data_IF_605868456312
#
_entry.id   IF_605868456312
#
_cell.length_a   1.000
_cell.length_b   1.000
_cell.length_c   1.000
_cell.angle_alpha   90.00
_cell.angle_beta   90.00
_cell.angle_gamma   90.00
#
_symmetry.space_group_name_H-M   'P 1'
#
loop_
_entity.id
_entity.type
_entity.pdbx_description
1 polymer ?
#
# COMPACT_ATOMS: atom_id res chain seq x y z
N UNK A 1 -22.11 15.45 2.81
CA UNK A 1 -21.05 15.81 3.84
C UNK A 1 -19.78 16.02 3.20
N UNK A 2 -19.01 16.93 3.33
CA UNK A 2 -17.30 16.54 1.88
C UNK A 2 -16.63 16.30 3.04
N UNK A 3 -15.81 15.06 2.50
CA UNK A 3 -13.93 14.97 3.27
C UNK A 3 -13.56 15.83 2.97
N UNK A 4 -12.82 16.27 3.79
CA UNK A 4 -11.92 17.38 3.90
C UNK A 4 -10.48 17.19 2.49
N UNK A 5 -10.71 18.42 2.09
CA UNK A 5 -9.98 18.74 0.63
C UNK A 5 -8.14 18.12 0.91
N UNK A 6 -7.98 16.99 0.42
CA UNK A 6 -6.30 16.75 0.28
C UNK A 6 -5.34 17.77 -0.30
N UNK A 7 -4.84 18.01 0.93
CA UNK A 7 -3.60 18.82 0.21
C UNK A 7 -2.72 18.29 -1.01
N UNK A 8 -1.74 19.02 -1.71
CA UNK A 8 -1.22 18.28 -3.07
C UNK A 8 0.08 18.13 -2.41
N UNK A 9 0.19 16.97 -2.91
CA UNK A 9 1.81 16.11 -2.69
C UNK A 9 2.73 16.93 -2.83
N UNK A 10 3.67 17.50 -2.78
CA UNK A 10 4.78 17.93 -3.60
C UNK A 10 6.14 17.34 -3.01
N UNK A 11 6.57 16.73 -3.69
CA UNK A 11 7.98 16.31 -2.97
C UNK A 11 9.20 16.66 -3.38
N UNK A 12 9.75 16.77 -2.58
CA UNK A 12 10.99 18.10 -2.56
C UNK A 12 12.33 16.77 -2.68
N UNK A 13 12.64 17.08 -4.17
CA UNK A 13 14.05 16.34 -4.02
C UNK A 13 15.28 16.91 -3.96
N UNK A 14 15.71 16.78 -3.25
CA UNK A 14 17.08 16.86 -1.86
C UNK A 14 18.20 16.55 -3.24
N UNK A 15 18.29 17.48 -3.84
CA UNK A 15 19.46 16.90 -5.11
C UNK A 15 21.02 17.34 -4.22
N UNK A 16 21.68 16.22 -3.63
CA UNK A 16 22.50 15.90 -3.35
C UNK A 16 23.78 16.33 -4.35
N UNK A 17 24.46 17.74 -4.43
CA UNK A 17 25.61 17.44 -5.55
C UNK A 17 26.70 17.15 -4.43
N UNK A 18 27.00 15.80 -5.93
CA UNK A 18 28.97 15.23 -5.15
C UNK A 18 29.39 15.63 -6.20
N UNK A 19 30.64 16.91 -5.37
CA UNK A 19 31.78 17.14 -6.18
C UNK A 19 32.80 16.05 -6.49
N UNK A 20 33.23 16.66 -7.83
CA UNK A 20 34.14 15.75 -8.53
C UNK A 20 35.39 16.50 -8.41
N UNK A 21 36.39 14.90 -7.64
CA UNK A 21 37.83 15.40 -6.97
C UNK A 21 38.21 14.75 -8.83
N UNK A 22 38.74 15.65 -9.54
CA UNK A 22 40.06 15.65 -10.13
C UNK A 22 41.42 15.39 -9.36
N UNK A 23 42.05 14.25 -9.50
CA UNK A 23 43.05 13.51 -9.28
C UNK A 23 43.94 13.18 -10.55
N UNK A 24 45.42 13.29 -10.35
CA UNK A 24 46.30 13.44 -11.73
C UNK A 24 46.84 12.66 -12.08
N UNK A 25 46.95 12.05 -13.41
CA UNK A 25 48.14 10.72 -13.60
C UNK A 25 49.46 10.76 -13.02
N UNK A 26 49.70 9.28 -12.80
CA UNK A 26 50.83 8.83 -12.44
C UNK A 26 51.06 7.60 -12.97
N UNK A 27 52.24 7.69 -14.84
CA UNK A 27 52.29 6.51 -14.97
C UNK A 27 53.45 5.59 -14.11
N UNK A 28 53.47 4.13 -14.05
CA UNK A 28 54.54 3.57 -13.66
C UNK A 28 54.40 2.07 -14.86
N UNK A 29 55.43 1.37 -15.30
CA UNK A 29 55.55 0.23 -16.04
C UNK A 29 55.53 -0.96 -15.40
N UNK A 30 55.07 -2.08 -15.59
CA UNK A 30 55.94 -3.29 -15.46
C UNK A 30 55.56 -4.87 -15.37
N UNK A 31 55.23 -5.66 -16.33
CA UNK A 31 55.14 -6.94 -16.06
C UNK A 31 54.10 -7.52 -16.53
N UNK A 32 54.50 -8.90 -17.36
CA UNK A 32 53.20 -9.48 -18.15
C UNK A 32 52.15 -10.52 -16.93
N UNK A 33 51.16 -9.85 -16.57
CA UNK A 33 50.61 -10.68 -15.79
C UNK A 33 49.40 -11.20 -16.35
N UNK A 34 48.98 -12.68 -16.01
CA UNK A 34 47.89 -13.39 -16.44
C UNK A 34 46.42 -12.50 -16.86
N UNK A 35 46.01 -12.45 -17.70
CA UNK A 35 44.49 -12.37 -18.20
C UNK A 35 43.56 -13.07 -16.86
N UNK A 36 43.80 -13.38 -15.99
CA UNK A 36 42.58 -13.67 -15.68
C UNK A 36 41.25 -12.98 -15.92
N UNK A 37 40.37 -13.38 -16.84
CA UNK A 37 38.67 -13.10 -17.20
C UNK A 37 37.84 -11.99 -16.07
N UNK A 38 37.95 -11.37 -16.12
CA UNK A 38 36.85 -10.53 -14.90
C UNK A 38 35.50 -11.92 -15.40
N UNK A 39 34.92 -11.80 -13.84
CA UNK A 39 33.55 -12.68 -14.15
C UNK A 39 32.95 -11.84 -14.80
N UNK A 40 31.86 -12.19 -16.07
CA UNK A 40 30.69 -11.61 -16.24
C UNK A 40 29.70 -11.78 -15.56
N UNK A 41 29.41 -10.16 -15.93
CA UNK A 41 28.31 -9.74 -14.65
C UNK A 41 26.80 -10.54 -15.00
N UNK A 42 26.74 -10.99 -13.50
CA UNK A 42 25.41 -11.83 -12.88
C UNK A 42 24.45 -11.50 -13.45
N UNK A 43 23.59 -11.95 -14.75
CA UNK A 43 22.46 -11.44 -15.14
C UNK A 43 21.33 -11.15 -14.15
N UNK A 44 20.82 -10.23 -13.56
CA UNK A 44 20.17 -10.60 -12.36
C UNK A 44 18.85 -11.16 -12.74
N UNK A 45 18.41 -12.20 -11.80
CA UNK A 45 17.31 -13.65 -12.56
C UNK A 45 16.11 -12.80 -12.73
N UNK A 46 15.45 -13.20 -13.93
CA UNK A 46 14.30 -12.78 -14.68
C UNK A 46 13.39 -13.11 -13.54
N UNK A 47 12.46 -12.33 -12.88
CA UNK A 47 11.33 -12.58 -12.08
C UNK A 47 10.58 -13.52 -12.52
N UNK A 48 10.57 -14.95 -11.64
CA UNK A 48 10.03 -15.70 -11.91
C UNK A 48 8.17 -15.70 -11.47
N UNK A 49 7.71 -16.38 -12.38
CA UNK A 49 6.17 -16.32 -12.07
C UNK A 49 5.53 -16.41 -13.26
N UNK A 50 4.02 -16.06 -12.65
CA UNK A 50 3.06 -16.15 -13.50
C UNK A 50 3.37 -14.88 -14.65
N UNK A 51 2.98 -14.62 -15.90
CA UNK A 51 2.91 -13.06 -16.48
C UNK A 51 2.20 -12.32 -16.24
N UNK A 52 2.35 -10.78 -16.40
CA UNK A 52 1.56 -9.81 -15.52
C UNK A 52 1.05 -10.03 -14.04
N UNK A 53 2.18 -10.47 -12.93
CA UNK A 53 2.15 -11.21 -11.85
C UNK A 53 2.62 -9.80 -10.97
N UNK A 54 2.14 -9.16 -10.03
CA UNK A 54 2.84 -8.90 -8.54
C UNK A 54 2.26 -9.54 -7.36
N UNK A 55 2.84 -10.03 -6.54
CA UNK A 55 2.97 -11.00 -5.39
C UNK A 55 3.76 -10.25 -4.24
N UNK A 56 3.58 -10.17 -3.19
CA UNK A 56 4.33 -9.76 -2.09
C UNK A 56 3.47 -10.35 -0.94
N UNK A 57 4.34 -11.04 -0.25
CA UNK A 57 3.89 -11.36 1.70
C UNK A 57 4.89 -10.50 2.77
N UNK A 58 5.24 -9.73 2.23
CA UNK A 58 6.19 -9.28 2.97
C UNK A 58 7.18 -9.44 3.72
N UNK A 59 8.00 -10.35 3.79
CA UNK A 59 8.94 -10.95 4.03
C UNK A 59 10.54 -10.27 4.13
N UNK A 60 10.24 -9.04 4.66
CA UNK A 60 11.05 -8.01 4.97
C UNK A 60 11.24 -7.61 6.20
N UNK A 61 12.70 -7.87 6.89
CA UNK A 61 13.73 -7.83 8.04
C UNK A 61 12.94 -6.06 9.04
N UNK A 62 12.64 -5.24 7.92
CA UNK A 62 12.40 -3.44 8.77
C UNK A 62 12.28 -2.83 7.38
N UNK A 63 11.45 -1.51 7.98
CA UNK A 63 11.29 -0.61 6.78
C UNK A 63 12.58 -0.30 6.34
N UNK A 64 13.57 -0.29 6.86
CA UNK A 64 15.00 -0.16 5.78
C UNK A 64 15.68 -1.38 5.33
N UNK A 65 14.80 -2.11 5.04
CA UNK A 65 15.45 -3.69 4.40
C UNK A 65 15.31 -2.99 2.68
N UNK A 66 16.94 -3.10 2.29
CA UNK A 66 16.99 -2.79 0.60
C UNK A 66 16.24 -3.54 0.02
N UNK A 67 16.15 -4.98 -0.20
CA UNK A 67 14.68 -5.35 -0.77
C UNK A 67 13.53 -4.88 -0.79
N UNK A 68 12.85 -3.74 0.38
CA UNK A 68 11.70 -3.53 -0.04
C UNK A 68 11.39 -2.51 -0.62
N UNK A 69 12.60 -1.09 -0.72
CA UNK A 69 12.58 -0.38 -1.79
C UNK A 69 12.92 -1.03 -3.01
N UNK A 70 13.89 -2.30 -3.79
CA UNK A 70 13.99 -2.77 -5.05
C UNK A 70 12.63 -3.47 -5.05
N UNK A 71 11.32 -3.84 -4.40
CA UNK A 71 10.42 -4.34 -4.54
C UNK A 71 10.09 -3.38 -4.50
N UNK A 72 10.00 -2.15 -4.93
CA UNK A 72 9.32 -0.87 -5.29
C UNK A 72 7.88 -0.46 -4.31
N UNK A 73 8.85 -0.69 -2.77
CA UNK A 73 7.68 0.09 -2.20
C UNK A 73 9.00 0.95 -1.21
N UNK A 74 7.86 2.09 -0.42
CA UNK A 74 8.16 2.74 0.57
C UNK A 74 7.35 3.57 1.77
N UNK A 75 7.94 3.37 2.91
CA UNK A 75 7.43 4.22 4.31
C UNK A 75 7.00 5.83 4.01
N UNK A 76 6.03 5.92 3.82
CA UNK A 76 5.90 7.47 3.97
C UNK A 76 6.35 7.98 4.95
N UNK A 77 7.07 9.52 4.57
CA UNK A 77 7.18 10.46 5.51
C UNK A 77 7.38 11.41 5.57
N UNK A 78 6.17 11.47 4.12
CA UNK A 78 6.07 13.18 3.58
C UNK A 78 4.59 13.41 3.98
N UNK A 79 5.01 14.65 4.14
CA UNK A 79 2.83 15.42 4.80
C UNK A 79 2.03 15.39 3.86
N UNK A 80 1.06 16.04 3.85
CA UNK A 80 0.04 16.42 2.50
C UNK A 80 -1.58 15.29 3.61
N UNK A 81 -2.78 15.29 2.58
CA UNK A 81 -3.71 14.52 3.29
C UNK A 81 -3.68 13.28 2.70
N UNK A 82 -5.14 12.61 3.58
CA UNK A 82 -5.95 12.98 4.09
C UNK A 82 -5.14 12.66 5.66
N UNK A 83 -6.09 13.23 6.36
CA UNK A 83 -5.95 12.91 8.28
C UNK A 83 -5.04 13.89 9.12
N UNK A 84 -4.64 13.71 10.16
CA UNK A 84 -4.41 14.98 10.90
C UNK A 84 -2.78 15.37 10.16
N UNK A 85 -2.63 16.58 9.65
CA UNK A 85 -2.22 17.18 9.39
C UNK A 85 -0.31 16.86 9.87
N UNK A 86 0.72 17.03 9.22
CA UNK A 86 1.91 16.56 9.65
C UNK A 86 2.46 15.91 10.45
N UNK A 87 1.73 14.80 10.50
CA UNK A 87 1.69 13.21 11.93
C UNK A 87 2.35 12.10 10.58
N UNK A 88 2.33 11.66 9.30
CA UNK A 88 3.23 11.20 8.62
C UNK A 88 4.31 10.72 9.10
N UNK A 89 4.88 9.44 9.75
CA UNK A 89 5.74 8.70 10.33
C UNK A 89 5.66 7.17 9.60
N UNK A 90 7.26 7.46 9.97
CA UNK A 90 8.14 5.96 9.17
C UNK A 90 8.02 4.77 10.40
N UNK A 91 7.98 5.40 11.60
CA UNK A 91 8.13 4.31 13.02
C UNK A 91 7.04 3.63 12.96
N UNK A 92 5.93 3.78 12.64
CA UNK A 92 4.93 3.11 12.39
C UNK A 92 4.76 1.87 11.71
N UNK A 93 5.69 1.57 10.72
CA UNK A 93 5.93 0.36 9.85
C UNK A 93 6.89 -0.72 10.29
N UNK A 94 6.39 -1.87 10.09
CA UNK A 94 7.39 -2.86 10.71
C UNK A 94 6.85 -3.96 10.21
N UNK A 95 7.85 -5.40 10.50
CA UNK A 95 7.60 -6.36 9.34
C UNK A 95 7.25 -7.35 10.27
N UNK A 96 6.79 -7.46 11.63
CA UNK A 96 6.64 -9.03 12.92
C UNK A 96 6.68 -10.13 12.19
N UNK A 97 6.76 -11.29 12.89
CA UNK A 97 6.29 -12.54 12.82
C UNK A 97 4.80 -12.44 13.49
N UNK A 98 3.75 -13.04 12.64
CA UNK A 98 2.57 -13.27 13.33
C UNK A 98 1.81 -14.91 12.90
N UNK A 99 1.84 -15.39 13.92
CA UNK A 99 1.30 -17.17 13.51
C UNK A 99 0.01 -17.24 13.04
N UNK A 100 -0.43 -16.17 13.36
CA UNK A 100 -2.14 -15.86 12.47
C UNK A 100 -2.21 -15.60 11.21
N UNK A 101 -0.81 -15.59 10.37
CA UNK A 101 -0.77 -15.26 9.21
C UNK A 101 -0.52 -16.04 8.49
N UNK A 102 -0.40 -16.38 7.25
CA UNK A 102 -0.13 -16.99 5.72
C UNK A 102 1.76 -17.10 6.07
N UNK A 103 2.22 -17.98 6.14
CA UNK A 103 3.90 -17.46 5.82
C UNK A 103 4.77 -16.91 7.41
N UNK A 104 3.75 -16.76 8.83
CA UNK A 104 3.98 -16.74 9.64
C UNK A 104 4.90 -15.06 9.61
N UNK A 105 4.35 -14.11 8.82
CA UNK A 105 5.36 -12.84 8.83
C UNK A 105 4.31 -11.32 7.94
N UNK A 106 3.84 -10.54 8.57
CA UNK A 106 2.86 -9.39 7.75
C UNK A 106 3.61 -8.35 8.09
N UNK A 107 3.11 -7.13 6.93
CA UNK A 107 3.32 -5.90 6.81
C UNK A 107 2.63 -5.40 8.54
N UNK A 108 3.01 -4.55 9.07
CA UNK A 108 2.16 -3.71 9.94
C UNK A 108 1.98 -2.77 10.03
N UNK A 109 1.03 -1.94 10.02
CA UNK A 109 0.90 -0.32 10.10
C UNK A 109 0.56 -0.12 11.52
N UNK A 110 0.84 0.68 12.48
CA UNK A 110 0.52 1.02 13.87
C UNK A 110 0.86 2.84 13.68
N UNK A 111 -0.40 3.05 14.23
CA UNK A 111 -0.88 4.60 14.32
C UNK A 111 -0.93 4.79 15.68
N UNK A 112 -0.75 6.02 16.13
CA UNK A 112 -0.80 6.26 17.29
C UNK A 112 -1.15 7.89 17.79
N UNK A 113 -1.85 8.01 18.84
CA UNK A 113 -2.38 9.56 19.21
C UNK A 113 -2.24 9.47 21.02
N UNK A 114 -1.70 11.10 21.84
CA UNK A 114 -2.41 11.06 22.78
C UNK A 114 -3.57 11.58 23.08
N UNK A 115 -3.93 12.18 21.75
CA UNK A 115 -5.18 12.79 21.69
C UNK A 115 -4.84 14.57 21.26
N UNK A 116 -3.66 15.07 20.87
CA UNK A 116 -3.28 16.50 20.31
C UNK A 116 -2.58 15.73 18.98
N UNK A 117 -2.65 16.87 18.03
CA UNK A 117 -2.04 16.67 16.53
C UNK A 117 -0.98 16.59 16.92
N UNK A 118 0.27 17.13 17.79
CA UNK A 118 1.28 16.58 17.72
C UNK A 118 1.67 15.53 17.96
N UNK A 119 1.02 14.86 18.94
CA UNK A 119 0.92 13.70 19.49
C UNK A 119 0.77 12.21 18.57
N UNK A 120 0.28 12.67 17.72
CA UNK A 120 -0.94 12.03 16.55
C UNK A 120 0.89 11.39 15.38
N UNK A 121 0.65 10.20 15.35
CA UNK A 121 1.11 9.66 13.99
C UNK A 121 0.63 8.44 13.53
N UNK A 122 0.82 8.87 11.95
CA UNK A 122 -0.02 7.51 11.47
C UNK A 122 0.97 7.47 10.12
N UNK A 123 0.90 6.02 9.23
CA UNK A 123 1.39 5.41 8.77
C UNK A 123 0.67 5.08 7.37
N UNK A 124 1.70 5.41 6.59
CA UNK A 124 1.56 4.75 5.33
C UNK A 124 2.64 3.75 4.48
N UNK A 125 2.40 2.72 3.82
CA UNK A 125 3.30 1.96 2.78
C UNK A 125 3.13 2.05 1.65
N UNK A 126 3.60 2.53 0.61
CA UNK A 126 3.00 3.09 -1.02
C UNK A 126 3.82 2.22 -1.86
N UNK A 127 3.60 1.93 -2.78
CA UNK A 127 4.35 1.44 -3.91
C UNK A 127 4.76 2.53 -5.15
N UNK A 128 5.85 2.31 -5.76
CA UNK A 128 6.91 3.88 -6.46
C UNK A 128 6.57 3.10 -8.11
N UNK A 129 5.77 2.19 -8.28
CA UNK A 129 6.00 1.42 -9.82
C UNK A 129 5.31 1.89 -10.65
N UNK A 130 4.24 2.26 -10.16
CA UNK A 130 2.98 3.06 -10.79
C UNK A 130 2.84 2.47 -12.16
N UNK A 131 2.55 1.54 -12.60
CA UNK A 131 2.89 0.45 -13.69
C UNK A 131 1.69 -0.71 -13.38
N UNK A 132 0.77 -0.19 -12.60
CA UNK A 132 -0.51 -0.93 -12.06
C UNK A 132 -2.39 -0.73 -12.64
N UNK A 133 -3.05 -1.21 -13.70
CA UNK A 133 -4.08 -0.68 -14.52
C UNK A 133 -5.02 -0.97 -14.39
N UNK A 134 -5.68 -2.14 -15.27
CA UNK A 134 -6.69 -2.71 -15.58
C UNK A 134 -6.52 -3.96 -15.01
N UNK A 135 -7.92 -5.10 -14.41
CA UNK A 135 -6.98 -6.51 -13.38
C UNK A 135 -8.05 -6.77 -12.20
N UNK A 136 -7.61 -7.93 -12.06
CA UNK A 136 -7.31 -7.85 -10.59
C UNK A 136 -6.44 -7.59 -9.35
N UNK A 137 -6.97 -6.71 -8.51
CA UNK A 137 -6.01 -6.83 -6.85
C UNK A 137 -6.48 -7.27 -5.96
N UNK A 138 -5.87 -7.44 -4.94
CA UNK A 138 -5.98 -8.47 -4.13
C UNK A 138 -4.87 -8.36 -2.69
N UNK A 139 -5.72 -8.32 -1.66
CA UNK A 139 -4.75 -8.05 -0.32
C UNK A 139 -5.47 -9.11 0.87
N UNK A 140 -4.98 -9.26 1.77
CA UNK A 140 -4.99 -10.06 2.60
C UNK A 140 -5.15 -9.00 3.99
N UNK A 141 -6.00 -8.63 4.65
CA UNK A 141 -5.89 -7.95 5.77
C UNK A 141 -6.36 -8.16 7.20
N UNK A 142 -5.94 -7.83 7.89
CA UNK A 142 -6.46 -8.12 9.14
C UNK A 142 -6.91 -6.31 9.67
N UNK A 143 -8.08 -5.80 9.71
CA UNK A 143 -8.41 -4.60 10.75
C UNK A 143 -8.80 -5.42 12.31
N UNK A 144 -8.51 -4.02 12.45
CA UNK A 144 -8.70 -3.74 14.52
C UNK A 144 -10.14 -2.85 14.63
N UNK A 145 -11.01 -3.97 15.35
CA UNK A 145 -11.84 -2.48 15.98
C UNK A 145 -11.94 -1.68 17.43
N UNK A 146 -10.51 -1.90 18.01
CA UNK A 146 -10.22 -1.58 19.48
C UNK A 146 -8.60 -1.09 18.75
N UNK A 147 -7.72 -0.11 19.75
CA UNK A 147 -6.67 0.13 19.65
C UNK A 147 -6.26 -1.04 20.48
N UNK A 148 -4.88 -1.73 20.13
CA UNK A 148 -3.97 -2.67 20.65
C UNK A 148 -3.45 -1.91 22.09
N UNK A 149 -3.54 -0.93 22.08
CA UNK A 149 -3.77 -0.18 23.40
C UNK A 149 -4.36 1.44 23.40
N UNK A 150 -4.31 0.89 25.04
CA UNK A 150 -5.28 2.34 25.50
C UNK A 150 -7.00 2.20 25.24
N UNK A 151 -7.29 3.33 25.54
CA UNK A 151 -9.05 3.38 24.91
C UNK A 151 -9.34 3.58 23.60
N UNK A 152 -10.71 2.84 22.92
CA UNK A 152 -10.86 3.15 21.81
C UNK A 152 -12.42 4.19 21.76
N UNK A 153 -12.53 4.74 20.32
CA UNK A 153 -13.36 6.20 20.31
C UNK A 153 -12.46 6.54 19.26
N UNK A 154 -11.37 6.82 18.76
CA UNK A 154 -10.85 7.27 17.42
C UNK A 154 -11.01 7.43 16.36
N UNK A 155 -11.88 8.15 15.35
CA UNK A 155 -12.41 7.90 14.32
C UNK A 155 -11.19 7.20 13.46
N UNK A 156 -10.91 6.38 13.39
CA UNK A 156 -9.57 5.56 12.34
C UNK A 156 -9.91 4.58 11.38
N UNK A 157 -9.11 5.10 10.19
CA UNK A 157 -8.81 4.79 9.19
C UNK A 157 -7.80 3.72 8.82
N UNK A 158 -8.93 2.84 8.41
CA UNK A 158 -7.56 1.45 7.81
C UNK A 158 -8.01 0.92 6.57
N UNK A 159 -7.07 0.91 5.23
CA UNK A 159 -6.61 1.33 4.18
C UNK A 159 -6.35 -0.02 3.49
N UNK A 160 -6.41 0.01 1.98
CA UNK A 160 -6.10 -0.94 0.91
C UNK A 160 -7.03 0.02 -0.13
N UNK A 161 -5.80 0.52 -1.14
CA UNK A 161 -6.51 1.06 -2.29
C UNK A 161 -5.32 1.21 -3.18
N UNK A 162 -5.55 0.74 -4.72
CA UNK A 162 -4.95 1.39 -6.02
C UNK A 162 -5.31 2.49 -5.94
N UNK A 163 -4.49 3.66 -6.49
CA UNK A 163 -4.37 4.91 -6.23
C UNK A 163 -3.24 5.83 -7.27
N UNK A 164 -3.57 7.21 -8.38
CA UNK A 164 -2.97 7.47 -9.29
C UNK A 164 -2.07 8.10 -8.48
N UNK A 165 -0.92 8.52 -9.51
CA UNK A 165 0.88 9.09 -8.91
C UNK A 165 0.66 10.32 -8.18
N UNK A 166 -0.83 11.12 -8.65
CA UNK A 166 -1.03 12.36 -7.99
C UNK A 166 -2.69 12.73 -8.31
N UNK A 167 -2.69 13.06 -7.25
CA UNK A 167 -4.14 13.65 -6.82
C UNK A 167 -4.51 15.08 -7.99
N UNK A 168 -3.88 16.07 -8.58
CA UNK A 168 -3.71 16.88 -9.56
C UNK A 168 -4.04 16.12 -10.91
N UNK A 169 -3.49 14.94 -11.22
CA UNK A 169 -3.51 14.06 -12.23
C UNK A 169 -5.28 14.29 -13.27
N UNK A 170 -5.56 15.13 -14.26
CA UNK A 170 -6.65 15.21 -14.72
C UNK A 170 -7.25 13.65 -15.05
N UNK A 171 -6.12 12.26 -14.98
CA UNK A 171 -6.84 10.91 -15.14
C UNK A 171 -6.81 10.53 -13.77
N UNK A 172 -7.04 11.04 -13.01
CA UNK A 172 -7.03 10.49 -11.06
C UNK A 172 -8.19 9.42 -11.13
N UNK A 173 -7.58 8.42 -10.58
CA UNK A 173 -8.27 7.38 -10.71
C UNK A 173 -7.87 6.73 -9.28
N UNK A 174 -8.84 6.21 -8.33
CA UNK A 174 -8.13 5.74 -6.33
C UNK A 174 -9.71 4.95 -6.35
N UNK A 175 -9.12 3.53 -6.18
CA UNK A 175 -10.14 2.74 -5.68
C UNK A 175 -9.76 2.14 -4.51
N UNK A 176 -10.59 2.47 -3.30
CA UNK A 176 -10.92 2.73 -2.00
C UNK A 176 -11.42 1.04 -1.07
N UNK A 177 -10.17 0.78 -0.88
CA UNK A 177 -11.76 -0.03 0.51
C UNK A 177 -11.02 0.87 1.72
N UNK A 178 -12.03 1.73 2.76
CA UNK A 178 -11.78 2.29 3.77
C UNK A 178 -12.69 1.63 4.97
N UNK A 179 -11.65 1.14 5.80
CA UNK A 179 -12.59 0.39 7.27
C UNK A 179 -12.34 1.34 8.48
N UNK A 180 -13.90 1.89 9.28
CA UNK A 180 -13.99 2.36 9.99
C UNK A 180 -14.95 1.79 11.21
N UNK A 181 -13.88 1.52 12.60
CA UNK A 181 -14.39 0.72 13.54
C UNK A 181 -15.52 1.41 14.24
N UNK A 182 -15.02 2.84 14.58
CA UNK A 182 -15.36 3.53 15.14
C UNK A 182 -16.42 4.85 14.46
N UNK A 183 -16.58 4.69 12.49
CA UNK A 183 -17.27 5.38 12.13
C UNK A 183 -16.16 6.50 11.90
N UNK A 184 -17.05 7.88 11.67
CA UNK A 184 -16.47 8.98 11.05
C UNK A 184 -16.96 9.67 9.82
N UNK A 185 -16.42 10.51 9.38
CA UNK A 185 -17.13 11.55 8.49
C UNK A 185 -18.49 11.67 8.85
N UNK A 186 -18.58 12.32 10.01
CA UNK A 186 -20.45 12.41 10.27
C UNK A 186 -21.04 11.16 10.91
N UNK A 187 -20.94 9.98 10.55
CA UNK A 187 -21.60 8.61 11.21
C UNK A 187 -20.74 8.00 11.90
N UNK A 188 -21.56 7.49 12.29
CA UNK A 188 -21.29 6.48 13.79
C UNK A 188 -21.41 4.81 13.50
N UNK A 189 -20.74 4.54 13.99
CA UNK A 189 -20.37 2.73 14.49
C UNK A 189 -19.43 2.42 12.95
N UNK A 190 -19.25 1.02 13.12
CA UNK A 190 -18.67 0.26 12.77
C UNK A 190 -18.69 0.46 11.03
N UNK A 191 -18.22 0.53 9.91
CA UNK A 191 -18.31 0.67 8.43
C UNK A 191 -17.55 -0.13 8.03
N UNK A 192 -17.58 -0.36 6.30
CA UNK A 192 -16.52 -0.82 5.69
C UNK A 192 -17.40 0.25 4.19
N UNK A 193 -16.19 1.35 3.82
CA UNK A 193 -16.67 2.22 2.54
C UNK A 193 -15.74 1.30 1.30
N UNK A 194 -16.23 1.25 0.23
CA UNK A 194 -15.66 1.33 -1.07
C UNK A 194 -16.34 2.28 -1.81
N UNK A 195 -15.05 2.82 -2.74
CA UNK A 195 -14.84 4.07 -3.35
C UNK A 195 -14.28 3.90 -4.45
N UNK A 196 -14.87 4.62 -5.66
CA UNK A 196 -13.70 4.69 -7.01
C UNK A 196 -14.08 6.44 -7.22
N UNK A 197 -13.11 6.88 -7.52
CA UNK A 197 -12.73 7.98 -7.59
C UNK A 197 -12.67 8.34 -9.19
N UNK A 198 -12.93 9.57 -9.17
CA UNK A 198 -12.90 10.09 -10.70
C UNK A 198 -12.10 11.12 -10.73
N UNK A 199 -11.78 12.24 -9.41
CA UNK A 199 -11.32 13.19 -9.12
C UNK A 199 -10.83 13.48 -8.18
N UNK A 200 -9.77 13.85 -7.19
CA UNK A 200 -9.62 14.14 -5.93
C UNK A 200 -10.07 15.47 -5.59
N UNK A 201 -9.74 16.49 -6.01
CA UNK A 201 -10.71 18.37 -6.12
C UNK A 201 -10.77 18.94 -7.36
N UNK A 202 -12.53 19.28 -7.57
CA UNK A 202 -13.27 19.20 -6.03
C UNK A 202 -13.93 17.33 -6.48
N UNK A 203 -13.97 16.82 -4.79
CA UNK A 203 -14.05 15.43 -5.28
C UNK A 203 -15.43 14.77 -6.25
N UNK A 204 -14.90 13.48 -6.75
CA UNK A 204 -15.60 13.36 -7.98
C UNK A 204 -16.05 11.54 -7.50
N UNK A 205 -16.86 11.09 -6.81
CA UNK A 205 -16.82 10.01 -6.81
C UNK A 205 -17.97 8.93 -6.27
N UNK A 206 -18.05 7.46 -6.70
CA UNK A 206 -19.42 7.03 -6.41
C UNK A 206 -18.71 6.09 -4.97
N UNK A 207 -19.77 5.74 -3.81
CA UNK A 207 -19.09 4.65 -3.11
C UNK A 207 -20.26 3.62 -2.22
N UNK A 208 -20.17 2.44 -1.70
CA UNK A 208 -20.98 1.84 -0.82
C UNK A 208 -20.69 2.01 0.65
N UNK A 209 -21.38 1.77 1.02
CA UNK A 209 -21.08 1.53 2.32
C UNK A 209 -21.74 0.10 3.19
N UNK A 210 -21.03 -0.69 3.72
CA UNK A 210 -21.26 -2.07 4.51
C UNK A 210 -21.10 -1.48 5.66
N UNK A 211 -22.26 -1.55 6.67
CA UNK A 211 -22.40 -1.04 8.52
C UNK A 211 -22.62 -2.37 8.63
N UNK A 212 -20.67 -3.12 8.90
CA UNK A 212 -20.60 -4.15 9.93
C UNK A 212 -19.19 -4.07 10.43
N UNK A 213 -19.18 -5.09 11.20
CA UNK A 213 -17.56 -4.87 12.27
C UNK A 213 -17.16 -5.99 11.06
N UNK A 214 -15.79 -5.87 10.96
CA UNK A 214 -14.72 -6.46 10.62
C UNK A 214 -13.80 -7.03 10.90
N UNK A 215 -13.52 -6.82 11.83
CA UNK A 215 -12.48 -7.10 12.82
C UNK A 215 -11.89 -8.74 12.26
N UNK A 216 -10.22 -8.99 12.29
CA UNK A 216 -10.09 -10.54 11.73
C UNK A 216 -9.47 -10.24 10.15
N UNK A 217 -9.11 -11.18 10.12
CA UNK A 217 -8.33 -11.65 8.40
C UNK A 217 -9.26 -11.16 7.60
N UNK A 218 -9.51 -10.74 6.40
CA UNK A 218 -9.97 -10.63 5.49
C UNK A 218 -9.51 -10.91 4.40
N UNK A 219 -10.25 -11.38 2.88
CA UNK A 219 -9.25 -10.81 1.36
C UNK A 219 -10.42 -9.73 0.76
N UNK A 220 -9.66 -8.72 0.98
CA UNK A 220 -10.27 -7.40 0.25
C UNK A 220 -9.59 -7.55 -1.57
N UNK A 221 -10.46 -7.04 -2.29
CA UNK A 221 -10.73 -7.54 -3.88
C UNK A 221 -11.12 -6.46 -4.32
N UNK A 222 -10.62 -6.14 -5.91
CA UNK A 222 -10.86 -4.93 -6.77
C UNK A 222 -10.49 -5.98 -8.12
N UNK A 223 -11.38 -5.68 -8.35
CA UNK A 223 -11.69 -6.07 -10.19
C UNK A 223 -11.61 -4.81 -11.01
N UNK A 224 -11.04 -4.72 -11.68
CA UNK A 224 -11.22 -3.53 -12.76
C UNK A 224 -10.86 -3.51 -13.79
N UNK A 225 -11.71 -4.17 -15.07
CA UNK A 225 -11.76 -4.95 -15.95
C UNK A 225 -13.41 -4.48 -17.03
N UNK A 226 -13.37 -4.61 -18.49
CA UNK A 226 -14.40 -4.53 -18.78
C UNK A 226 -15.34 -3.54 -18.59
N UNK A 227 -15.23 -2.08 -18.19
CA UNK A 227 -15.63 -1.32 -18.41
C UNK A 227 -16.14 -1.24 -16.77
N UNK A 228 -16.16 -1.77 -15.81
CA UNK A 228 -16.35 -1.87 -14.59
C UNK A 228 -15.41 -2.38 -13.64
N UNK A 229 -15.71 -1.85 -11.94
CA UNK A 229 -14.90 -2.00 -11.08
C UNK A 229 -15.95 -3.14 -10.09
N UNK A 230 -15.52 -3.70 -9.44
CA UNK A 230 -16.00 -5.09 -8.83
C UNK A 230 -15.43 -4.73 -7.52
N UNK A 231 -15.81 -4.46 -6.62
CA UNK A 231 -15.30 -4.77 -4.95
C UNK A 231 -15.95 -6.13 -4.27
N UNK A 232 -14.96 -6.96 -3.86
CA UNK A 232 -15.56 -8.00 -2.64
C UNK A 232 -14.77 -8.07 -1.62
N UNK A 233 -15.55 -8.49 -0.77
CA UNK A 233 -15.06 -9.04 0.37
C UNK A 233 -15.22 -10.37 0.51
N UNK A 234 -14.28 -10.97 1.06
CA UNK A 234 -14.48 -12.84 1.19
C UNK A 234 -14.98 -13.55 0.14
N UNK A 235 -15.06 -12.88 -1.01
CA UNK A 235 -15.47 -13.62 -2.04
C UNK A 235 -17.45 -13.24 -2.30
N UNK A 236 -17.15 -12.45 -1.84
CA UNK A 236 -18.92 -12.07 -1.94
C UNK A 236 -18.76 -10.23 -2.27
N UNK A 237 -19.64 -10.04 -3.34
CA UNK A 237 -19.44 -9.01 -3.97
C UNK A 237 -19.98 -7.66 -2.91
N UNK A 238 -19.46 -6.49 -2.73
CA UNK A 238 -20.26 -5.51 -2.24
C UNK A 238 -20.72 -4.02 -3.44
N UNK A 239 -20.01 -3.72 -3.78
CA UNK A 239 -20.45 -3.18 -4.93
C UNK A 239 -19.57 -2.52 -6.15
N UNK A 240 -20.45 -2.60 -7.45
CA UNK A 240 -19.83 -2.47 -8.23
C UNK A 240 -20.21 -0.82 -9.29
N UNK A 241 -18.94 -0.24 -9.71
CA UNK A 241 -19.13 1.18 -10.53
C UNK A 241 -19.04 0.72 -11.85
N UNK A 242 -18.83 1.62 -12.64
CA UNK A 242 -19.06 1.65 -14.04
C UNK A 242 -18.67 2.84 -14.44
N UNK A 243 -18.44 3.30 -16.20
CA UNK A 243 -18.39 4.38 -16.37
C UNK A 243 -17.37 5.27 -16.54
N UNK A 244 -17.07 6.52 -15.73
CA UNK A 244 -16.42 7.67 -15.81
C UNK A 244 -15.12 6.93 -14.44
N UNK A 245 -15.77 6.07 -13.75
CA UNK A 245 -15.14 6.01 -12.36
C UNK A 245 -14.12 4.64 -12.67
N UNK A 246 -14.02 4.22 -13.72
CA UNK A 246 -13.08 3.07 -13.66
C UNK A 246 -11.45 3.74 -13.59
N UNK A 247 -10.53 2.91 -14.12
CA UNK A 247 -9.44 3.27 -13.91
C UNK A 247 -9.17 4.31 -15.34
N UNK A 248 -8.34 5.13 -15.32
CA UNK A 248 -8.10 6.14 -16.49
C UNK A 248 -6.31 6.45 -16.40
N UNK A 249 -5.51 5.92 -16.04
CA UNK A 249 -4.02 5.81 -16.01
C UNK A 249 -3.77 4.83 -14.77
N UNK A 250 -2.46 4.39 -15.13
CA UNK A 250 -1.74 3.86 -14.33
C UNK A 250 -1.64 4.17 -13.08
N UNK A 251 -1.67 3.21 -11.91
CA UNK A 251 -2.08 3.02 -10.13
C UNK A 251 -0.51 2.49 -9.68
N UNK A 252 -0.10 2.89 -8.83
CA UNK A 252 0.15 2.03 -7.45
C UNK A 252 -0.48 1.54 -6.20
N UNK A 253 -0.36 0.47 -5.77
CA UNK A 253 -0.58 -0.01 -4.58
C UNK A 253 -0.78 1.14 -2.64
N UNK A 254 -1.81 1.59 -2.47
CA UNK A 254 -1.25 2.04 -1.27
C UNK A 254 -1.89 0.67 0.24
N UNK A 255 -1.02 0.83 1.28
CA UNK A 255 -2.05 0.65 2.64
C UNK A 255 -1.66 1.09 3.55
N UNK A 256 -2.85 1.98 4.35
CA UNK A 256 -2.64 3.44 5.54
C UNK A 256 -3.43 2.72 6.76
N UNK A 257 -3.05 3.23 7.72
CA UNK A 257 -3.59 3.31 9.09
C UNK A 257 -3.82 4.98 9.48
N UNK A 258 -4.70 5.55 9.99
CA UNK A 258 -4.79 6.78 9.80
C UNK A 258 -6.02 7.39 10.40
N UNK A 259 -6.03 8.80 11.42
CA UNK A 259 -6.84 9.53 12.11
C UNK A 259 -7.81 10.23 11.07
N UNK A 260 -9.06 10.70 11.09
CA UNK A 260 -9.74 11.59 10.76
C UNK A 260 -9.62 12.78 11.79
N UNK A 261 -10.13 12.25 13.12
CA UNK A 261 -9.78 13.09 14.53
C UNK A 261 -9.59 12.45 15.40
N UNK A 262 -9.58 12.63 16.97
CA UNK A 262 -9.08 12.02 17.87
C UNK A 262 -9.69 12.17 18.95
N UNK A 263 -11.16 12.39 19.11
CA UNK A 263 -12.32 12.45 20.16
C UNK A 263 -11.95 11.76 21.27
N UNK A 264 -11.97 10.92 21.18
CA UNK A 264 -11.30 10.13 22.57
C UNK A 264 -10.73 10.70 23.41
N UNK A 265 -11.37 10.63 25.05
CA UNK A 265 -10.88 10.84 26.10
C UNK A 265 -9.65 9.79 26.45
N UNK A 266 -8.57 10.28 27.26
CA UNK A 266 -7.98 9.23 28.05
C UNK A 266 -6.28 9.40 27.97
N UNK A 267 -5.41 8.52 28.05
CA UNK A 267 -3.98 8.35 27.95
C UNK A 267 -3.68 8.24 26.55
N UNK A 268 -2.32 7.52 25.94
CA UNK A 268 -2.04 7.56 24.84
C UNK A 268 -2.63 5.89 24.09
N UNK A 269 -3.10 6.00 22.74
CA UNK A 269 -3.63 4.99 21.98
C UNK A 269 -2.88 4.43 20.81
N UNK A 270 -2.88 2.97 20.39
CA UNK A 270 -2.11 2.43 19.65
C UNK A 270 -3.12 1.81 18.87
N UNK A 271 -2.88 1.67 17.52
CA UNK A 271 -4.19 0.97 16.69
C UNK A 271 -3.33 0.60 15.44
N UNK A 272 -3.58 -0.52 15.36
CA UNK A 272 -3.08 -1.56 14.13
C UNK A 272 -3.83 -2.41 12.88
N UNK A 273 -2.88 -1.77 11.49
CA UNK A 273 -3.67 -2.90 10.48
C UNK A 273 -2.70 -3.53 9.81
N UNK A 274 -2.94 -5.11 9.80
CA UNK A 274 -1.72 -5.46 9.16
C UNK A 274 -2.34 -5.66 7.90
N UNK A 275 -1.30 -6.73 7.20
CA UNK A 275 -1.36 -7.14 5.65
C UNK A 275 -0.19 -8.01 5.71
N UNK A 276 -1.08 -9.18 5.42
CA UNK A 276 -0.34 -10.45 5.33
C UNK A 276 0.06 -10.88 3.69
N UNK A 277 -0.19 -10.22 2.56
CA UNK A 277 -0.13 -10.58 1.71
C UNK A 277 -1.25 -9.89 0.25
N UNK A 278 0.06 -9.02 -0.39
CA UNK A 278 -0.95 -8.58 -2.03
C UNK A 278 -0.56 -9.25 -2.75
N UNK A 279 -1.58 -9.28 -4.19
CA UNK A 279 -1.50 -9.74 -5.47
C UNK A 279 -2.06 -8.43 -6.32
N UNK A 280 -1.95 -8.83 -7.27
CA UNK A 280 -2.13 -8.61 -8.84
C UNK A 280 -2.05 -9.15 -9.80
N UNK A 281 -3.12 -9.59 -11.20
CA UNK A 281 -2.90 -9.58 -12.10
C UNK A 281 -3.36 -8.55 -13.26
N UNK A 282 -2.62 -8.07 -13.80
CA UNK A 282 -2.81 -7.65 -15.25
C UNK A 282 -3.86 -7.87 -16.25
N UNK A 283 -4.60 -7.67 -16.20
CA UNK A 283 -5.43 -7.34 -17.54
C UNK A 283 -6.50 -8.94 -17.32
N UNK A 284 -6.40 -9.18 -16.32
CA UNK A 284 -7.60 -10.28 -15.83
C UNK A 284 -8.36 -10.38 -14.66
N UNK A 285 -9.78 -10.71 -15.35
CA UNK A 285 -10.70 -10.67 -14.26
C UNK A 285 -10.36 -12.58 -13.58
N UNK A 286 -10.05 -12.79 -12.44
CA UNK A 286 -9.21 -13.98 -11.39
C UNK A 286 -10.39 -13.48 -10.30
N UNK A 287 -11.07 -15.02 -10.23
CA UNK A 287 -11.71 -15.21 -8.83
C UNK A 287 -11.04 -15.37 -8.01
N UNK A 288 -11.68 -14.95 -6.78
CA UNK A 288 -10.95 -15.27 -5.51
C UNK A 288 -10.37 -16.29 -4.98
N UNK A 289 -10.87 -17.32 -5.64
CA UNK A 289 -10.26 -18.99 -5.47
C UNK A 289 -9.38 -19.36 -6.18
N UNK A 290 -9.38 -18.59 -7.26
CA UNK A 290 -8.18 -18.94 -7.93
C UNK A 290 -6.96 -18.07 -7.84
N UNK A 291 -6.97 -16.60 -7.18
CA UNK A 291 -5.82 -15.84 -6.73
C UNK A 291 -5.63 -16.73 -4.94
N UNK A 292 -6.39 -17.44 -4.06
CA UNK A 292 -5.77 -17.84 -2.84
C UNK A 292 -5.27 -19.34 -3.47
N UNK A 293 -5.54 -19.77 -4.30
CA UNK A 293 -4.55 -21.26 -5.13
C UNK A 293 -3.72 -20.88 -5.75
N UNK A 294 -3.25 -19.29 -6.34
CA UNK A 294 -2.14 -18.95 -7.05
C UNK A 294 -0.72 -18.27 -5.85
N UNK A 295 -1.63 -17.80 -4.83
CA UNK A 295 -0.78 -17.07 -3.57
C UNK A 295 -0.24 -18.27 -2.73
N UNK A 296 -0.78 -19.41 -2.03
CA UNK A 296 -0.61 -20.85 -1.65
C UNK A 296 0.45 -21.79 -2.44
N UNK A 297 0.36 -21.43 -3.77
CA UNK A 297 1.33 -22.27 -4.76
C UNK A 297 2.90 -21.29 -4.61
N UNK A 298 2.90 -19.69 -4.14
CA UNK A 298 3.92 -19.02 -3.94
C UNK A 298 4.47 -19.47 -2.87
N UNK A 299 3.46 -19.16 -1.96
CA UNK A 299 4.25 -20.23 -0.12
C UNK A 299 4.32 -21.50 -0.23
N UNK A 300 3.97 -22.12 -0.83
CA UNK A 300 4.52 -23.63 -1.37
C UNK A 300 5.61 -23.59 -1.68
N UNK A 301 6.08 -23.07 -2.61
CA UNK A 301 6.89 -22.73 -3.37
C UNK A 301 8.41 -22.00 -2.65
N UNK A 302 7.73 -21.20 -1.54
CA UNK A 302 8.95 -20.42 -0.42
C UNK A 302 8.85 -18.71 -1.10
N UNK A 303 8.42 -18.99 -1.99
CA UNK A 303 8.27 -17.17 -3.40
C UNK A 303 7.36 -16.16 -2.20
N UNK A 304 8.64 -15.18 -1.90
CA UNK A 304 7.96 -14.26 -0.89
C UNK A 304 7.58 -12.75 -2.10
N UNK A 305 8.54 -12.82 -3.11
CA UNK A 305 7.80 -11.65 -3.92
C UNK A 305 7.89 -12.13 -5.33
N UNK A 306 7.18 -11.39 -6.36
CA UNK A 306 6.61 -12.00 -7.67
C UNK A 306 6.48 -10.43 -8.37
N UNK A 307 7.01 -10.17 -9.65
CA UNK A 307 6.61 -9.03 -10.14
C UNK A 307 7.26 -9.34 -11.88
N UNK A 308 6.06 -9.71 -12.53
CA UNK A 308 6.34 -9.70 -13.67
C UNK A 308 5.74 -9.25 -14.55
N UNK A 309 4.96 -8.09 -14.04
CA UNK A 309 4.21 -7.00 -14.57
C UNK A 309 4.96 -6.20 -15.52
N UNK A 310 4.71 -6.07 -17.04
CA UNK A 310 5.45 -4.93 -17.89
C UNK A 310 5.93 -3.61 -17.58
N UNK A 311 6.73 -3.62 -17.25
CA UNK A 311 8.11 -2.22 -16.84
C UNK A 311 7.20 -1.33 -18.17
N UNK A 312 6.89 0.13 -17.35
CA UNK A 312 6.22 1.32 -18.29
C UNK A 312 7.24 1.69 -19.11
#
# INVERSE_FOLDING_TARGET
MSQPRRAPRHRVWTALTVPALLCVLAACSGGPGDDAAAPAPSVSPTPSGPPGTLFDNFHYSGPDDPSLAAHGWEVRTGGGGPGIKDSWSAAGAGFPSDTTAQGGRVLQLRSSTDGTGQGTRQVEVQGTGKNLFTGTFAARVHFSDKPTSGRGGDHVVQTFFPISPSDESANYSELDFEYLPNGGWGTAGPRLDTVSWYKADPPDRVSHTLKQRAEGWHVLMVTAMNGTVTYSLDGKELFTSSGKYVPREKMDIHFSNWFIDTPATGGPRTWDMKVNWVYYKADEVVSQADVQKTVDGFYSAGTDYVNTVPKA
#
